data_IF_033543611253
#
_entry.id   IF_033543611253
#
_cell.length_a   1.000
_cell.length_b   1.000
_cell.length_c   1.000
_cell.angle_alpha   90.00
_cell.angle_beta   90.00
_cell.angle_gamma   90.00
#
_symmetry.space_group_name_H-M   'P 1'
#
loop_
_entity.id
_entity.type
_entity.pdbx_description
1 polymer ?
#
# COMPACT_ATOMS: atom_id res chain seq x y z
N UNK A 1 -49.20 -36.40 24.26
CA UNK A 1 -48.91 -37.13 26.33
C UNK A 1 -47.91 -35.99 26.38
N UNK A 2 -48.72 -35.26 26.92
CA UNK A 2 -48.06 -33.90 28.26
C UNK A 2 -47.26 -34.71 29.06
N UNK A 3 -46.09 -34.42 29.65
CA UNK A 3 -45.90 -33.91 31.18
C UNK A 3 -44.96 -33.05 31.17
N UNK A 4 -45.27 -31.91 32.23
CA UNK A 4 -44.54 -30.61 32.61
C UNK A 4 -44.43 -31.02 33.80
N UNK A 5 -43.54 -30.40 34.66
CA UNK A 5 -42.68 -30.02 35.62
C UNK A 5 -42.00 -29.07 35.82
N UNK A 6 -42.56 -27.92 36.54
CA UNK A 6 -41.63 -26.29 37.01
C UNK A 6 -41.64 -26.53 38.25
N UNK A 7 -40.61 -25.74 38.81
CA UNK A 7 -39.95 -25.51 40.01
C UNK A 7 -38.84 -24.68 40.41
N UNK A 8 -37.79 -24.09 41.30
CA UNK A 8 -38.48 -23.18 41.83
C UNK A 8 -37.25 -22.30 41.55
N UNK A 9 -37.36 -20.66 41.92
CA UNK A 9 -36.19 -19.45 41.86
C UNK A 9 -36.26 -19.35 43.31
N UNK A 10 -35.05 -19.22 43.62
CA UNK A 10 -34.52 -18.07 44.78
C UNK A 10 -33.63 -17.31 44.40
N UNK A 11 -33.72 -16.02 44.54
CA UNK A 11 -32.38 -14.66 45.02
C UNK A 11 -32.90 -14.50 46.40
N UNK A 12 -31.88 -14.41 46.79
CA UNK A 12 -31.59 -12.92 46.97
C UNK A 12 -29.92 -12.47 47.47
N UNK A 13 -29.32 -10.93 47.49
CA UNK A 13 -29.08 -9.80 48.28
C UNK A 13 -28.28 -8.94 47.26
N UNK A 14 -28.32 -7.69 47.50
CA UNK A 14 -27.89 -6.38 47.39
C UNK A 14 -27.10 -5.65 48.18
N UNK A 15 -26.18 -5.41 47.81
CA UNK A 15 -25.05 -4.17 48.29
C UNK A 15 -24.69 -3.17 47.65
N UNK A 16 -25.02 -2.10 48.25
CA UNK A 16 -25.10 -0.50 47.61
C UNK A 16 -24.08 0.10 48.59
N UNK A 17 -23.44 0.91 47.93
CA UNK A 17 -22.52 2.46 48.61
C UNK A 17 -21.46 1.98 49.33
N UNK A 18 -20.61 3.12 48.75
CA UNK A 18 -20.74 4.40 49.33
C UNK A 18 -19.71 5.26 48.07
N UNK A 19 -19.43 6.84 47.88
CA UNK A 19 -18.83 7.45 47.20
C UNK A 19 -17.64 8.23 47.25
N UNK A 20 -16.78 9.08 46.48
CA UNK A 20 -15.83 10.20 46.82
C UNK A 20 -14.92 10.51 48.12
N UNK A 21 -13.61 10.48 47.42
CA UNK A 21 -12.46 12.00 48.43
C UNK A 21 -11.63 11.80 47.03
N UNK A 22 -11.30 13.37 47.15
CA UNK A 22 -10.20 13.84 46.48
C UNK A 22 -9.26 14.48 47.46
N UNK A 23 -7.91 14.39 47.14
CA UNK A 23 -6.93 15.52 47.41
C UNK A 23 -5.46 15.00 47.01
N UNK A 24 -5.18 15.84 45.71
CA UNK A 24 -3.76 17.31 45.86
C UNK A 24 -2.48 16.21 46.14
N UNK A 25 -1.99 16.43 45.39
CA UNK A 25 -0.52 16.39 45.87
C UNK A 25 0.53 17.13 43.98
N UNK A 26 0.73 18.52 44.73
CA UNK A 26 1.72 19.79 43.99
C UNK A 26 3.00 19.09 43.27
N UNK A 27 3.71 19.93 42.19
CA UNK A 27 4.49 19.57 42.13
C UNK A 27 5.03 20.20 40.90
N UNK A 28 5.24 21.40 40.79
CA UNK A 28 5.89 22.39 39.28
C UNK A 28 7.04 21.76 39.01
N UNK A 29 7.74 21.48 37.92
CA UNK A 29 9.25 21.47 37.40
C UNK A 29 8.75 21.78 35.61
N UNK A 30 8.80 23.53 35.81
CA UNK A 30 9.18 23.83 34.33
C UNK A 30 10.55 23.40 33.88
N UNK A 31 10.80 22.99 33.16
CA UNK A 31 12.21 22.86 32.17
C UNK A 31 11.94 23.24 30.74
N UNK A 32 11.80 24.66 31.13
CA UNK A 32 12.04 25.14 29.20
C UNK A 32 12.69 24.41 27.98
N UNK A 33 11.80 24.65 26.88
CA UNK A 33 12.37 24.11 26.08
C UNK A 33 11.72 25.09 25.27
N UNK A 34 12.08 26.37 24.82
CA UNK A 34 11.89 27.10 23.85
C UNK A 34 12.63 26.62 22.85
N UNK A 35 12.12 25.62 21.45
CA UNK A 35 12.38 25.89 20.35
C UNK A 35 11.14 25.74 19.30
N UNK A 36 11.33 26.78 18.45
CA UNK A 36 11.05 26.77 17.45
C UNK A 36 10.07 26.40 16.57
N UNK A 37 8.48 26.97 16.76
CA UNK A 37 7.73 26.76 15.78
C UNK A 37 7.94 27.14 14.58
N UNK A 38 8.89 27.14 13.09
CA UNK A 38 8.23 26.96 12.56
C UNK A 38 8.96 25.91 11.31
N UNK A 39 9.10 24.85 11.55
CA UNK A 39 9.81 24.00 10.63
C UNK A 39 7.71 23.28 10.32
N UNK A 40 7.57 23.51 8.89
CA UNK A 40 6.58 22.70 8.33
C UNK A 40 7.37 21.46 7.56
N UNK A 41 6.74 20.74 8.66
CA UNK A 41 7.01 19.25 8.79
C UNK A 41 6.74 18.69 7.25
N UNK A 42 7.53 18.11 6.41
CA UNK A 42 7.39 17.33 5.10
C UNK A 42 6.35 15.87 5.91
N UNK A 43 5.48 15.81 5.55
CA UNK A 43 4.70 14.60 5.67
C UNK A 43 5.92 13.09 6.13
N UNK A 44 6.43 12.84 7.02
CA UNK A 44 7.24 11.42 6.87
C UNK A 44 7.15 10.28 6.23
N UNK A 45 7.36 10.46 4.62
CA UNK A 45 6.90 9.00 4.12
C UNK A 45 7.77 7.83 4.88
N UNK A 46 7.23 6.46 4.86
CA UNK A 46 7.03 5.40 5.62
C UNK A 46 8.46 5.12 5.00
N UNK A 47 9.23 4.39 5.97
CA UNK A 47 10.61 3.78 5.68
C UNK A 47 10.57 3.05 4.74
N UNK A 48 11.56 2.95 3.34
CA UNK A 48 11.52 1.91 2.20
C UNK A 48 13.00 1.36 2.88
N UNK A 49 13.55 -0.03 2.11
CA UNK A 49 14.42 -0.43 1.67
C UNK A 49 15.62 -0.27 0.89
N UNK A 50 16.92 0.22 0.99
CA UNK A 50 17.79 0.20 -0.06
C UNK A 50 18.22 -1.25 -1.38
N UNK A 51 17.91 -2.57 -0.13
CA UNK A 51 18.42 -3.57 -0.76
C UNK A 51 16.79 -3.89 -0.98
N UNK A 52 15.66 -3.53 -1.21
CA UNK A 52 14.51 -3.62 -1.37
C UNK A 52 14.39 -4.17 -3.20
N UNK A 53 14.42 -4.92 -3.75
CA UNK A 53 14.42 -5.28 -5.23
C UNK A 53 12.69 -5.33 -5.77
N UNK A 54 12.15 -3.99 -6.36
CA UNK A 54 11.02 -4.11 -7.49
C UNK A 54 11.35 -4.31 -8.83
N UNK A 55 10.72 -5.29 -9.40
CA UNK A 55 11.24 -5.77 -10.64
C UNK A 55 10.05 -5.91 -11.94
N UNK A 56 10.21 -5.36 -12.66
CA UNK A 56 9.27 -6.18 -14.09
C UNK A 56 10.21 -7.33 -14.33
N UNK A 57 9.19 -8.26 -14.50
CA UNK A 57 9.63 -9.65 -14.67
C UNK A 57 10.04 -10.18 -16.36
N UNK A 58 8.36 -9.51 -16.46
CA UNK A 58 8.23 -9.77 -18.19
C UNK A 58 7.17 -8.81 -18.47
N UNK A 59 6.95 -7.86 -19.44
CA UNK A 59 7.93 -7.69 -20.68
C UNK A 59 9.38 -7.11 -20.57
N UNK A 60 10.60 -7.71 -21.04
CA UNK A 60 11.93 -7.39 -20.95
C UNK A 60 12.27 -5.86 -21.56
N UNK A 61 13.07 -5.06 -21.77
CA UNK A 61 13.56 -3.80 -21.46
C UNK A 61 13.95 -4.15 -22.99
N UNK A 62 13.05 -3.41 -24.67
CA UNK A 62 13.55 -3.31 -25.94
C UNK A 62 12.23 -4.51 -26.00
N UNK A 63 11.61 -5.22 -25.69
CA UNK A 63 10.58 -6.07 -26.39
C UNK A 63 9.59 -6.01 -26.46
N UNK A 64 9.39 -6.26 -27.98
CA UNK A 64 7.93 -6.50 -29.06
C UNK A 64 7.39 -7.06 -28.44
N UNK A 65 6.26 -6.61 -28.46
CA UNK A 65 4.70 -7.21 -28.10
C UNK A 65 3.42 -7.07 -28.73
N UNK A 66 2.60 -7.64 -28.71
CA UNK A 66 1.02 -7.24 -29.10
C UNK A 66 0.44 -6.04 -28.77
N UNK A 67 -0.73 -6.25 -29.23
CA UNK A 67 -2.03 -4.90 -28.23
C UNK A 67 -2.69 -5.36 -27.00
N UNK A 68 -2.54 -6.30 -26.66
CA UNK A 68 -2.62 -7.18 -25.60
C UNK A 68 -1.22 -8.25 -25.35
N UNK A 69 -0.96 -8.41 -24.06
CA UNK A 69 0.07 -8.55 -23.27
C UNK A 69 -0.07 -9.06 -22.09
N UNK A 70 0.58 -9.87 -20.74
CA UNK A 70 0.75 -10.14 -19.78
C UNK A 70 1.77 -9.31 -19.34
N UNK A 71 1.52 -9.02 -18.11
CA UNK A 71 2.82 -8.28 -17.16
C UNK A 71 3.46 -9.05 -16.03
N UNK A 72 4.21 -9.42 -16.07
CA UNK A 72 4.19 -9.72 -14.46
C UNK A 72 5.85 -9.55 -13.76
N UNK A 73 5.43 -8.84 -12.66
CA UNK A 73 6.15 -8.21 -11.73
C UNK A 73 6.66 -9.22 -10.45
N UNK A 74 7.41 -8.44 -9.90
CA UNK A 74 7.80 -8.93 -8.45
C UNK A 74 8.53 -7.99 -7.60
N UNK A 75 8.34 -8.61 -6.12
CA UNK A 75 9.32 -7.53 -5.03
C UNK A 75 10.64 -8.81 -3.67
N UNK A 76 11.41 -8.22 -4.32
CA UNK A 76 12.01 -8.90 -2.79
C UNK A 76 12.74 -7.63 -2.14
N UNK A 77 13.00 -8.48 -0.82
CA UNK A 77 13.69 -7.88 0.56
C UNK A 77 12.90 -6.85 1.11
N UNK A 78 11.25 -7.31 0.68
CA UNK A 78 10.42 -6.16 1.08
C UNK A 78 9.06 -6.93 1.04
N UNK A 79 7.87 -6.40 1.75
CA UNK A 79 6.86 -7.01 1.79
C UNK A 79 5.36 -6.79 0.78
N UNK A 80 4.59 -6.89 0.88
CA UNK A 80 3.53 -6.83 0.16
C UNK A 80 2.37 -6.82 0.96
N UNK A 81 1.39 -5.71 0.84
CA UNK A 81 0.34 -5.94 1.88
C UNK A 81 -0.85 -5.17 0.91
N UNK A 82 -2.30 -5.48 1.58
CA UNK A 82 -3.48 -5.07 0.67
C UNK A 82 -3.33 -3.68 0.77
N UNK A 83 -3.55 -2.24 -0.22
CA UNK A 83 -3.42 -1.11 0.61
C UNK A 83 -4.80 -0.77 1.46
N UNK A 84 -4.75 0.31 2.12
CA UNK A 84 -5.27 0.49 3.43
C UNK A 84 -5.32 -0.27 4.66
N UNK A 85 -4.10 -1.26 4.15
CA UNK A 85 -3.86 -2.14 5.50
C UNK A 85 -2.37 -1.53 5.73
N UNK A 86 -2.00 -1.01 7.13
CA UNK A 86 -0.74 -0.35 7.92
C UNK A 86 0.03 -1.46 8.46
N UNK A 87 0.90 -1.28 7.95
CA UNK A 87 2.39 -2.82 8.54
C UNK A 87 3.81 -2.38 8.09
N UNK A 88 4.37 -2.14 9.05
CA UNK A 88 6.17 -2.00 8.49
C UNK A 88 6.51 -2.86 7.65
N UNK A 89 7.35 -2.58 6.85
CA UNK A 89 7.99 -2.80 5.70
C UNK A 89 7.25 -3.67 4.84
N UNK A 90 5.96 -2.67 4.36
CA UNK A 90 5.38 -3.52 3.56
C UNK A 90 4.62 -2.40 2.70
N UNK A 91 4.14 -2.61 1.26
CA UNK A 91 3.29 -1.59 0.51
C UNK A 91 2.54 -2.23 -0.55
N UNK A 92 2.35 -2.01 -1.68
CA UNK A 92 1.53 -2.54 -2.98
C UNK A 92 1.88 -2.01 -4.47
N UNK A 93 1.90 -2.78 -5.39
CA UNK A 93 2.45 -2.36 -6.31
C UNK A 93 1.48 -1.43 -7.61
N UNK A 94 2.53 -0.40 -8.02
CA UNK A 94 1.57 0.73 -8.92
C UNK A 94 2.22 0.39 -10.52
N UNK A 95 1.87 0.50 -11.18
CA UNK A 95 2.58 0.55 -12.50
C UNK A 95 2.17 1.53 -13.85
N UNK A 96 3.21 2.46 -13.73
CA UNK A 96 3.30 3.68 -14.78
C UNK A 96 3.75 3.01 -15.75
N UNK A 97 2.40 3.86 -16.71
CA UNK A 97 2.58 3.53 -18.02
C UNK A 97 2.88 4.82 -18.97
N UNK A 98 3.86 5.25 -19.65
CA UNK A 98 4.29 6.47 -20.14
C UNK A 98 3.90 7.71 -19.42
N UNK A 99 4.43 7.59 -18.19
CA UNK A 99 5.17 8.83 -17.50
C UNK A 99 5.41 8.11 -16.10
N UNK A 100 6.06 9.61 -15.40
CA UNK A 100 7.02 9.45 -14.28
C UNK A 100 6.20 10.31 -12.89
N UNK A 101 6.71 9.51 -11.96
CA UNK A 101 6.23 10.01 -10.79
C UNK A 101 6.87 11.66 -10.35
N UNK A 102 6.18 12.28 -10.57
CA UNK A 102 6.52 14.00 -10.13
C UNK A 102 6.49 14.87 -8.49
N UNK A 103 5.70 14.06 -7.76
CA UNK A 103 5.91 14.33 -6.54
C UNK A 103 5.57 13.10 -5.87
N UNK A 104 6.95 12.24 -4.73
CA UNK A 104 7.29 11.52 -3.92
C UNK A 104 6.26 11.50 -2.65
N UNK A 105 5.52 12.56 -2.22
CA UNK A 105 4.96 12.77 -0.92
C UNK A 105 3.61 13.03 -1.21
N UNK A 106 3.28 12.70 -2.66
CA UNK A 106 1.44 12.50 -2.25
C UNK A 106 1.11 11.18 -2.81
N UNK A 107 -0.28 10.80 -2.35
CA UNK A 107 -0.60 9.75 -3.48
C UNK A 107 -0.96 9.48 -5.20
N UNK A 108 -0.29 8.42 -5.27
CA UNK A 108 -0.22 8.22 -6.63
C UNK A 108 -1.51 7.63 -6.71
N UNK A 109 -1.87 8.58 -8.32
CA UNK A 109 -3.43 8.38 -8.39
C UNK A 109 -3.86 7.04 -9.26
N UNK A 110 -4.73 6.90 -9.34
CA UNK A 110 -5.61 5.92 -10.51
C UNK A 110 -6.30 5.51 -11.67
N UNK A 111 -5.71 5.91 -12.33
CA UNK A 111 -5.95 6.56 -13.76
C UNK A 111 -5.47 5.67 -15.09
N UNK A 112 -5.54 5.79 -15.90
CA UNK A 112 -5.27 5.30 -17.53
C UNK A 112 -3.49 4.99 -17.37
N UNK A 113 -2.62 6.00 -16.77
CA UNK A 113 -1.17 6.15 -16.25
C UNK A 113 -0.75 4.89 -15.36
N UNK A 114 -1.38 5.23 -14.45
CA UNK A 114 -1.24 4.63 -13.26
C UNK A 114 -2.04 3.75 -12.86
N UNK A 115 -1.76 2.52 -12.72
CA UNK A 115 -2.56 1.31 -12.69
C UNK A 115 -2.14 0.96 -10.93
N UNK A 116 -3.21 0.63 -10.62
CA UNK A 116 -2.96 0.10 -9.13
C UNK A 116 -3.10 -1.45 -8.82
N UNK A 117 -2.36 -1.72 -7.87
CA UNK A 117 -2.65 -3.36 -7.64
C UNK A 117 -2.30 -3.62 -5.95
N UNK A 118 -3.62 -2.43 -5.82
CA UNK A 118 -3.74 -3.14 -3.96
C UNK A 118 -4.20 -4.31 -2.84
N UNK A 119 -4.12 -5.29 -3.83
CA UNK A 119 -5.10 -7.05 -3.54
C UNK A 119 -3.16 -7.48 -3.68
N UNK A 120 -2.36 -7.26 -3.67
CA UNK A 120 -0.70 -7.84 -3.52
C UNK A 120 -1.09 -8.30 -5.05
N UNK A 121 -1.59 -7.94 -6.05
CA UNK A 121 -1.36 -8.71 -7.81
C UNK A 121 0.15 -8.71 -7.52
N UNK A 122 0.77 -9.88 -8.94
CA UNK A 122 2.12 -9.69 -9.10
C UNK A 122 1.61 -9.75 -10.79
N UNK A 123 0.58 -9.62 -11.06
CA UNK A 123 0.55 -9.64 -12.67
C UNK A 123 -0.71 -9.26 -13.36
N UNK A 124 -0.89 -8.42 -14.41
CA UNK A 124 -1.62 -7.95 -15.27
C UNK A 124 -1.92 -8.33 -16.57
N UNK A 125 -2.89 -7.92 -17.11
CA UNK A 125 -2.92 -7.69 -18.90
C UNK A 125 -3.05 -6.28 -18.97
N UNK A 126 -2.37 -6.07 -20.14
CA UNK A 126 -2.38 -5.01 -20.71
C UNK A 126 -3.02 -4.92 -21.80
N UNK A 127 -3.44 -3.21 -22.46
CA UNK A 127 -3.75 -3.29 -24.06
C UNK A 127 -3.40 -2.50 -23.71
N UNK A 128 -2.57 -2.17 -25.13
CA UNK A 128 -2.38 -0.75 -25.72
C UNK A 128 -2.52 -0.59 -27.04
N UNK A 129 -1.86 0.87 -27.41
CA UNK A 129 -2.31 1.35 -28.75
C UNK A 129 -0.78 0.66 -29.57
N UNK A 130 -0.76 0.52 -31.30
CA UNK A 130 0.70 0.33 -31.07
C UNK A 130 1.84 1.02 -31.13
N UNK A 131 3.16 1.04 -31.00
CA UNK A 131 3.98 2.80 -30.64
C UNK A 131 4.90 1.72 -29.30
N UNK A 132 5.69 3.07 -29.08
CA UNK A 132 6.93 2.73 -28.45
C UNK A 132 6.12 3.38 -26.73
N UNK A 133 6.01 2.28 -25.36
CA UNK A 133 6.01 2.90 -24.73
C UNK A 133 6.96 2.41 -23.22
N UNK A 134 6.64 3.21 -22.35
CA UNK A 134 7.44 2.66 -21.16
C UNK A 134 6.77 2.36 -19.63
N UNK A 135 7.42 1.62 -19.21
CA UNK A 135 6.91 0.74 -18.01
C UNK A 135 7.57 0.99 -16.90
N UNK A 136 7.03 1.14 -15.98
CA UNK A 136 7.62 1.30 -14.63
C UNK A 136 6.64 1.22 -13.47
N UNK A 137 7.53 0.14 -12.40
CA UNK A 137 6.85 -0.23 -10.60
C UNK A 137 7.13 0.74 -9.91
N UNK A 138 6.29 1.33 -9.25
CA UNK A 138 6.39 2.27 -7.85
C UNK A 138 5.64 1.15 -6.83
N UNK A 139 6.23 0.67 -5.82
CA UNK A 139 6.16 0.49 -4.34
C UNK A 139 5.73 1.31 -3.44
N UNK A 140 4.25 1.62 -2.78
CA UNK A 140 3.58 2.98 -2.30
C UNK A 140 3.09 2.07 -0.83
N UNK A 141 2.89 2.67 -0.30
CA UNK A 141 2.02 2.13 1.32
C UNK A 141 0.86 2.22 1.33
N UNK A 142 0.30 1.93 2.18
CA UNK A 142 -1.09 2.01 3.34
C UNK A 142 -2.15 3.05 2.01
N UNK A 143 -1.32 4.28 2.22
CA UNK A 143 -2.09 5.38 1.47
C UNK A 143 -1.67 5.98 0.47
N UNK A 144 -0.69 4.49 -0.56
CA UNK A 144 -0.57 4.91 -1.78
C UNK A 144 0.58 6.17 -1.91
N UNK A 145 1.12 6.22 -1.11
CA UNK A 145 1.96 6.95 -0.83
C UNK A 145 3.93 6.20 -1.07
N UNK A 146 4.93 6.53 -1.97
CA UNK A 146 5.84 6.25 -2.30
C UNK A 146 6.90 6.12 -0.54
N UNK A 147 7.24 5.03 -0.06
CA UNK A 147 8.48 4.70 0.53
C UNK A 147 9.72 5.61 0.54
N UNK A 148 10.09 5.70 1.64
CA UNK A 148 11.52 6.62 1.68
C UNK A 148 12.79 6.17 1.82
N UNK A 149 13.76 5.26 0.97
CA UNK A 149 14.30 5.78 -0.09
C UNK A 149 12.78 5.29 -0.93
N UNK A 150 12.80 5.53 -2.06
CA UNK A 150 11.33 4.91 -2.72
C UNK A 150 12.02 3.70 -3.34
N UNK A 151 11.02 2.86 -3.58
CA UNK A 151 11.45 1.40 -3.70
C UNK A 151 10.60 1.30 -5.30
N UNK A 152 11.70 1.36 -6.56
CA UNK A 152 10.94 1.51 -7.67
C UNK A 152 11.71 0.45 -8.97
N UNK A 153 11.40 -0.05 -9.90
CA UNK A 153 11.54 -1.10 -10.80
C UNK A 153 12.67 0.15 -11.74
N UNK A 154 13.51 -0.47 -12.42
CA UNK A 154 14.18 0.06 -13.89
C UNK A 154 13.13 0.05 -14.42
N UNK A 155 12.87 1.67 -15.18
CA UNK A 155 12.07 1.33 -16.16
C UNK A 155 12.50 0.84 -17.81
N UNK A 156 11.40 0.20 -18.30
CA UNK A 156 11.69 -0.94 -19.36
C UNK A 156 10.81 -0.06 -20.50
N UNK A 157 11.50 0.40 -21.99
CA UNK A 157 11.06 0.79 -23.12
C UNK A 157 10.56 -0.59 -24.06
N UNK A 158 9.13 -0.55 -24.45
CA UNK A 158 8.71 -1.90 -24.96
C UNK A 158 8.17 -1.38 -26.56
N UNK A 159 7.99 -1.98 -27.43
CA UNK A 159 7.09 -2.00 -29.08
C UNK A 159 5.93 -2.70 -29.11
N UNK A 160 5.06 -2.07 -29.14
CA UNK A 160 3.37 -2.44 -29.19
C UNK A 160 3.24 -2.68 -30.65
N UNK A 161 3.54 -3.57 -31.14
CA UNK A 161 2.84 -4.10 -33.10
C UNK A 161 1.16 -4.63 -33.04
N UNK A 162 0.58 -4.03 -34.15
CA UNK A 162 -0.70 -4.23 -34.41
C UNK A 162 -0.76 -5.94 -34.97
N UNK A 163 -0.03 -6.19 -35.35
CA UNK A 163 0.73 -7.51 -36.28
C UNK A 163 1.15 -8.58 -35.37
N UNK A 164 1.38 -8.16 -34.28
CA UNK A 164 2.34 -9.07 -33.42
C UNK A 164 1.00 -9.34 -32.71
N UNK A 165 0.49 -10.86 -33.04
CA UNK A 165 -1.21 -11.17 -32.28
C UNK A 165 -0.98 -11.19 -30.98
N UNK A 166 -2.41 -11.72 -30.39
CA UNK A 166 -2.21 -11.01 -28.60
C UNK A 166 -1.75 -12.04 -28.07
N UNK A 167 -0.72 -11.86 -27.93
CA UNK A 167 0.63 -12.14 -26.63
C UNK A 167 -0.08 -12.66 -25.31
N UNK A 168 -0.82 -13.66 -25.23
CA UNK A 168 -1.61 -14.38 -23.74
C UNK A 168 -1.03 -15.62 -23.67
N UNK A 169 0.25 -15.96 -23.74
CA UNK A 169 0.83 -16.83 -23.44
C UNK A 169 0.31 -17.53 -21.96
N UNK A 170 -0.60 -18.67 -22.10
CA UNK A 170 -0.96 -19.44 -20.98
C UNK A 170 0.50 -20.40 -20.14
N UNK A 171 1.20 -19.44 -19.32
CA UNK A 171 2.09 -20.08 -18.89
C UNK A 171 1.70 -19.80 -17.44
#
# INVERSE_FOLDING_TARGET
>A
MAVLWAALAVAPLVCAATPAAAEEASGAHSADHKADQNATATPQRTPGRKDAWLYIGWPNNGEVVGTRFKVWFGLRNFGVAPAGVRKDGTGHHHLLVDTDLKNFDEPIPNDKQHLHFGKGQTETVLELPPGRHTLQLVLADADHVPHDPPIMSKKITITVRADHGQQVSER
#
